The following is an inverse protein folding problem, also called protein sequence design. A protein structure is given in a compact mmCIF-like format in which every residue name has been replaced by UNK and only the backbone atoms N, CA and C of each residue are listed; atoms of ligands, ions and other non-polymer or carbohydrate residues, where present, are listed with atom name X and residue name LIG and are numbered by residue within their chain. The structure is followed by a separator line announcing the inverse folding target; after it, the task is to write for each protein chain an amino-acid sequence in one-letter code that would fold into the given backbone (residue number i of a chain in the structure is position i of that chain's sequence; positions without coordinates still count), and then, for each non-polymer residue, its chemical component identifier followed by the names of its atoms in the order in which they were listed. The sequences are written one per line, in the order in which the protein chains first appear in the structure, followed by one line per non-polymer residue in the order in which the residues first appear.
data_IF_437596757666
#
_entry.id   IF_437596757666
#
_cell.length_a   1.000
_cell.length_b   1.000
_cell.length_c   1.000
_cell.angle_alpha   90.00
_cell.angle_beta   90.00
_cell.angle_gamma   90.00
#
_symmetry.space_group_name_H-M   'P 1'
#
loop_
_entity.id
_entity.type
_entity.pdbx_description
1 polymer ?
#
# COMPACT_ATOMS: atom_id res chain seq x y z
N UNK A 1 7.34 16.45 21.75
CA UNK A 1 8.12 15.68 21.56
C UNK A 1 9.27 16.24 20.42
N UNK A 2 10.94 16.32 20.91
CA UNK A 2 11.78 17.03 20.35
C UNK A 2 12.54 16.26 19.10
N UNK A 3 12.54 16.97 17.97
CA UNK A 3 13.04 16.18 16.78
C UNK A 3 14.52 15.65 16.78
N UNK A 4 15.22 15.14 18.22
CA UNK A 4 16.29 14.63 18.28
C UNK A 4 15.70 13.33 19.18
N UNK A 5 14.71 13.46 19.88
CA UNK A 5 13.50 12.58 20.15
C UNK A 5 12.90 11.48 19.18
N UNK A 6 12.37 12.38 18.33
CA UNK A 6 12.14 11.33 17.19
C UNK A 6 12.70 10.51 16.35
N UNK A 7 13.99 11.03 15.77
CA UNK A 7 14.71 10.83 15.38
C UNK A 7 16.12 9.60 16.11
N UNK A 8 15.69 9.57 17.27
CA UNK A 8 16.31 8.73 17.90
C UNK A 8 15.15 7.11 18.24
N UNK A 9 13.84 7.26 18.52
CA UNK A 9 13.42 6.59 18.16
C UNK A 9 12.68 5.69 16.84
N UNK A 10 12.94 6.39 15.83
CA UNK A 10 12.99 6.33 14.28
C UNK A 10 14.44 4.94 13.92
N UNK A 11 15.48 5.98 14.55
CA UNK A 11 16.56 4.58 14.21
C UNK A 11 16.99 3.45 14.94
N UNK A 12 16.30 3.32 16.44
CA UNK A 12 16.27 2.38 17.28
C UNK A 12 15.37 1.37 16.66
N UNK A 13 14.20 2.04 16.33
CA UNK A 13 12.85 0.98 15.49
C UNK A 13 13.45 0.59 13.89
N UNK A 14 14.54 1.27 13.79
CA UNK A 14 15.05 0.72 12.00
C UNK A 14 15.72 -0.46 12.46
N UNK A 15 16.52 -0.50 13.41
CA UNK A 15 17.75 -1.84 13.78
C UNK A 15 17.04 -3.11 14.41
N UNK A 16 15.62 -2.70 14.99
CA UNK A 16 14.52 -3.83 15.19
C UNK A 16 14.62 -4.83 13.80
N UNK A 17 14.75 -5.72 13.75
CA UNK A 17 14.35 -6.45 13.04
C UNK A 17 13.09 -7.28 12.99
N UNK A 18 12.03 -7.16 12.02
CA UNK A 18 10.69 -7.45 12.65
C UNK A 18 10.33 -8.66 11.73
N UNK A 19 10.83 -9.79 12.28
CA UNK A 19 11.09 -11.54 11.62
C UNK A 19 9.41 -11.70 11.51
N UNK A 20 8.50 -11.08 11.84
CA UNK A 20 7.36 -11.63 11.64
C UNK A 20 6.79 -10.58 10.05
N UNK A 21 7.49 -10.00 9.77
CA UNK A 21 6.90 -9.32 8.49
C UNK A 21 7.59 -10.30 7.33
N UNK A 22 8.47 -11.45 7.46
CA UNK A 22 8.87 -11.85 6.11
C UNK A 22 7.45 -12.15 5.44
N UNK A 23 7.34 -12.19 4.07
CA UNK A 23 6.36 -12.38 3.38
C UNK A 23 7.51 -13.18 2.10
N UNK A 24 8.08 -14.64 2.54
CA UNK A 24 8.64 -15.15 1.74
C UNK A 24 8.08 -15.50 -0.25
N UNK A 25 7.29 -15.64 -0.05
CA UNK A 25 6.40 -15.93 -1.07
C UNK A 25 6.69 -14.01 -1.89
N UNK A 26 6.09 -13.48 -1.54
CA UNK A 26 6.02 -12.05 -1.70
C UNK A 26 7.12 -11.76 -2.72
N UNK A 27 8.00 -11.31 -1.35
CA UNK A 27 9.64 -11.71 -1.81
C UNK A 27 10.22 -12.85 -2.90
N UNK A 28 9.99 -13.58 -2.77
CA UNK A 28 9.92 -14.72 -3.95
C UNK A 28 10.07 -14.38 -5.33
N UNK A 29 8.34 -13.43 -5.47
CA UNK A 29 7.85 -12.99 -6.33
C UNK A 29 8.99 -12.14 -7.09
N UNK A 30 9.12 -11.02 -6.05
CA UNK A 30 9.69 -9.69 -6.33
C UNK A 30 11.15 -10.24 -7.16
N UNK A 31 11.50 -10.88 -6.10
CA UNK A 31 13.03 -11.58 -6.56
C UNK A 31 13.41 -11.94 -8.31
N UNK A 32 11.79 -13.10 -8.30
CA UNK A 32 12.25 -13.73 -9.51
C UNK A 32 12.08 -12.93 -10.70
N UNK A 33 10.58 -11.48 -10.64
CA UNK A 33 10.84 -10.87 -11.66
C UNK A 33 11.95 -9.59 -11.55
N UNK A 34 12.68 -9.61 -10.69
CA UNK A 34 14.16 -8.80 -10.91
C UNK A 34 15.15 -9.79 -11.52
N UNK A 35 15.72 -10.83 -11.33
CA UNK A 35 15.76 -11.98 -11.92
C UNK A 35 15.35 -12.03 -13.45
N UNK A 36 14.58 -12.04 -13.76
CA UNK A 36 13.85 -12.41 -14.57
C UNK A 36 14.51 -11.06 -15.91
N UNK A 37 14.09 -10.23 -15.77
CA UNK A 37 14.27 -8.73 -16.01
C UNK A 37 16.23 -8.63 -16.58
N UNK A 38 16.97 -8.62 -15.42
CA UNK A 38 18.74 -8.90 -15.12
C UNK A 38 18.76 -10.15 -16.67
N UNK A 39 18.20 -11.40 -16.16
CA UNK A 39 18.58 -12.19 -17.49
C UNK A 39 18.16 -11.58 -18.78
N UNK A 40 17.41 -11.20 -19.34
CA UNK A 40 16.65 -10.72 -20.26
C UNK A 40 17.23 -9.47 -20.91
N UNK A 41 18.02 -8.68 -19.72
CA UNK A 41 18.66 -7.12 -20.17
C UNK A 41 20.24 -8.01 -20.71
N UNK A 42 20.75 -8.66 -20.02
CA UNK A 42 21.83 -9.31 -19.83
C UNK A 42 21.92 -10.53 -21.96
N UNK A 43 20.98 -11.07 -22.14
CA UNK A 43 20.63 -11.45 -22.89
C UNK A 43 20.49 -10.78 -24.19
N UNK A 44 20.24 -9.43 -23.94
CA UNK A 44 19.75 -8.45 -25.49
C UNK A 44 21.02 -7.57 -25.38
N UNK A 45 21.11 -7.32 -24.08
CA UNK A 45 22.05 -5.81 -23.97
C UNK A 45 23.58 -5.83 -23.14
N UNK A 46 24.23 -4.91 -22.91
CA UNK A 46 25.19 -4.79 -22.02
C UNK A 46 24.98 -5.19 -21.04
N UNK A 47 26.03 -5.10 -19.73
CA UNK A 47 26.09 -5.66 -18.29
C UNK A 47 25.56 -4.09 -17.71
N UNK A 48 26.00 -3.00 -18.38
CA UNK A 48 25.65 -1.67 -18.01
C UNK A 48 24.15 -1.50 -18.12
N UNK A 49 23.13 -2.41 -18.81
CA UNK A 49 21.82 -1.81 -19.07
C UNK A 49 21.23 -2.90 -18.27
N UNK A 50 22.00 -4.15 -18.07
CA UNK A 50 21.36 -4.47 -16.97
C UNK A 50 21.25 -4.30 -15.19
N UNK A 51 22.32 -3.72 -15.25
CA UNK A 51 22.61 -3.19 -13.51
C UNK A 51 21.24 -1.65 -13.58
N UNK A 52 21.28 -1.18 -15.03
CA UNK A 52 20.32 0.00 -15.00
C UNK A 52 18.65 -0.32 -14.93
N UNK A 53 18.74 -1.82 -15.27
CA UNK A 53 17.03 -2.45 -15.81
C UNK A 53 17.15 -3.01 -13.91
N UNK A 54 17.98 -3.31 -13.65
CA UNK A 54 17.79 -4.08 -11.91
C UNK A 54 17.26 -2.70 -10.79
N UNK A 55 17.53 -1.30 -11.16
CA UNK A 55 16.64 -0.36 -10.48
C UNK A 55 15.41 -0.30 -10.80
N UNK A 56 15.37 -0.75 -11.77
CA UNK A 56 13.22 -0.44 -12.41
C UNK A 56 12.81 -1.41 -11.79
N UNK A 57 13.18 -2.51 -12.15
CA UNK A 57 12.43 -3.47 -11.34
C UNK A 57 12.39 -3.85 -9.62
N UNK A 58 13.67 -3.57 -9.46
CA UNK A 58 13.42 -3.32 -8.03
C UNK A 58 12.68 -2.65 -7.31
N UNK A 59 12.87 -0.77 -7.73
CA UNK A 59 11.78 0.04 -7.14
C UNK A 59 10.05 -0.72 -7.52
N UNK A 60 9.72 -0.65 -8.56
CA UNK A 60 8.57 -1.93 -9.31
C UNK A 60 8.19 -2.88 -8.20
N UNK A 61 9.11 -3.77 -7.82
CA UNK A 61 9.02 -4.71 -6.42
C UNK A 61 8.79 -4.12 -5.54
N UNK A 62 9.40 -3.17 -5.02
CA UNK A 62 9.57 -2.09 -3.73
C UNK A 62 7.97 -1.72 -3.35
N UNK A 63 7.31 -1.05 -4.66
CA UNK A 63 6.31 -0.23 -4.82
C UNK A 63 5.08 -1.26 -4.18
N UNK A 64 5.44 -2.43 -5.02
CA UNK A 64 4.13 -3.56 -4.37
C UNK A 64 4.39 -3.59 -3.23
N UNK A 65 5.42 -4.05 -2.46
CA UNK A 65 5.66 -4.35 -1.10
C UNK A 65 4.90 -3.29 0.04
N UNK A 66 4.79 -1.96 -0.17
CA UNK A 66 4.32 -0.73 0.03
C UNK A 66 2.70 -1.12 0.85
N UNK A 67 2.46 -0.55 2.17
CA UNK A 67 1.33 -1.46 2.43
C UNK A 67 0.37 -1.17 1.89
N UNK A 68 -0.67 -1.89 1.13
CA UNK A 68 -1.65 -1.73 0.70
C UNK A 68 -2.10 -3.19 0.89
N UNK A 69 -3.61 -3.46 0.90
CA UNK A 69 -4.54 -4.10 1.45
C UNK A 69 -4.85 -4.95 0.25
N UNK A 70 -5.02 -4.32 -1.33
CA UNK A 70 -4.91 -5.17 -2.44
C UNK A 70 -3.63 -4.70 -3.46
N UNK A 71 -3.57 -6.14 -4.19
CA UNK A 71 -2.74 -5.99 -5.43
C UNK A 71 -2.86 -4.77 -6.11
N UNK A 72 -2.01 -3.44 -6.54
CA UNK A 72 -2.31 -2.35 -7.26
C UNK A 72 -1.03 -2.43 -8.63
N UNK A 73 -1.44 -3.47 -9.56
CA UNK A 73 -0.33 -3.54 -10.41
C UNK A 73 -0.34 -2.03 -10.98
N UNK A 74 -0.86 -1.33 -11.10
CA UNK A 74 -0.95 0.48 -11.23
C UNK A 74 0.51 0.80 -10.34
N UNK A 75 0.55 0.41 -9.08
CA UNK A 75 1.72 1.11 -8.40
C UNK A 75 3.43 0.40 -8.76
N UNK A 76 3.24 -0.35 -9.58
CA UNK A 76 4.49 -1.17 -10.11
C UNK A 76 4.86 -0.24 -11.63
N UNK A 77 3.55 0.01 -12.20
CA UNK A 77 3.54 0.80 -13.18
C UNK A 77 4.03 2.19 -12.99
N UNK A 78 3.37 2.77 -12.25
CA UNK A 78 3.80 4.60 -11.94
C UNK A 78 5.14 4.36 -11.19
N UNK A 79 5.34 3.63 -10.90
CA UNK A 79 7.08 3.50 -10.19
C UNK A 79 8.07 3.31 -11.38
N UNK A 80 8.00 2.25 -12.17
CA UNK A 80 8.93 1.74 -13.12
C UNK A 80 8.92 3.46 -14.34
N UNK A 81 7.52 3.78 -14.19
CA UNK A 81 7.76 4.84 -15.12
C UNK A 81 8.16 6.27 -14.74
N UNK A 82 7.75 6.56 -13.46
CA UNK A 82 8.41 7.39 -13.06
C UNK A 82 9.50 7.36 -12.39
N UNK A 83 10.71 5.83 -12.39
CA UNK A 83 11.92 5.99 -12.06
C UNK A 83 12.51 6.31 -13.66
N UNK A 84 11.96 5.79 -14.71
CA UNK A 84 11.95 5.89 -16.14
C UNK A 84 12.28 7.43 -16.81
N UNK A 85 11.15 8.03 -16.24
CA UNK A 85 11.27 9.27 -16.58
C UNK A 85 12.73 10.41 -15.69
N UNK A 86 12.10 9.95 -14.19
CA UNK A 86 13.31 10.63 -13.73
C UNK A 86 14.86 10.38 -14.27
N UNK A 87 15.37 8.91 -14.57
CA UNK A 87 16.72 8.70 -15.07
C UNK A 87 16.71 9.32 -16.44
N UNK A 88 16.16 9.30 -17.09
CA UNK A 88 16.29 10.31 -18.29
C UNK A 88 16.47 11.52 -18.53
N UNK A 89 15.31 12.10 -17.55
CA UNK A 89 15.86 14.14 -17.59
C UNK A 89 16.88 13.90 -16.50
N UNK A 90 17.79 12.88 -15.81
CA UNK A 90 18.86 13.58 -15.33
C UNK A 90 19.75 13.01 -16.07
N UNK A 91 19.65 12.23 -17.00
CA UNK A 91 20.60 11.94 -17.69
C UNK A 91 20.82 13.48 -19.16
N UNK A 92 19.61 13.51 -19.21
CA UNK A 92 19.80 14.64 -20.30
C UNK A 92 20.08 16.33 -19.64
N UNK A 93 20.01 15.94 -18.55
CA UNK A 93 20.45 17.56 -17.44
C UNK A 93 21.86 17.43 -17.01
N UNK A 94 22.75 16.20 -16.96
CA UNK A 94 24.02 15.77 -16.69
C UNK A 94 24.99 16.42 -16.84
N UNK A 95 24.75 16.80 -18.47
CA UNK A 95 25.57 17.35 -19.17
C UNK A 95 26.01 19.09 -18.53
N UNK A 96 24.81 19.29 -17.92
CA UNK A 96 24.38 20.94 -17.51
C UNK A 96 24.10 21.16 -16.25
N UNK A 97 25.54 21.36 -15.21
CA UNK A 97 25.18 21.57 -14.22
C UNK A 97 24.38 22.18 -13.29
N UNK A 98 24.19 23.56 -13.48
CA UNK A 98 23.06 24.30 -13.26
C UNK A 98 21.95 23.77 -13.55
N UNK A 99 21.39 22.95 -15.20
CA UNK A 99 19.65 22.28 -15.04
C UNK A 99 19.92 21.31 -14.65
N UNK A 100 20.94 20.47 -14.28
CA UNK A 100 21.16 18.81 -13.33
C UNK A 100 20.46 19.20 -11.39
N UNK A 101 21.36 20.65 -11.13
CA UNK A 101 20.91 20.80 -9.74
C UNK A 101 19.75 21.92 -9.44
N UNK A 102 19.19 22.52 -10.96
CA UNK A 102 17.55 22.51 -10.65
C UNK A 102 16.51 21.57 -10.79
N UNK A 103 16.60 20.56 -12.02
CA UNK A 103 15.93 19.49 -11.59
C UNK A 103 15.88 18.47 -10.49
N UNK A 104 17.33 18.47 -9.41
CA UNK A 104 17.68 17.89 -8.36
C UNK A 104 16.58 18.67 -7.36
N UNK A 105 16.58 19.67 -7.32
CA UNK A 105 15.83 20.38 -6.62
C UNK A 105 14.12 20.61 -6.51
N UNK A 106 14.06 20.31 -7.62
CA UNK A 106 12.49 20.48 -8.29
C UNK A 106 11.90 18.95 -7.73
N UNK A 107 12.61 17.71 -7.86
CA UNK A 107 12.43 16.52 -8.02
C UNK A 107 12.66 15.77 -6.21
N UNK A 108 13.63 16.64 -5.13
CA UNK A 108 13.58 16.83 -3.99
C UNK A 108 12.49 16.88 -3.31
N UNK A 109 12.15 18.58 -3.72
CA UNK A 109 10.85 18.80 -3.47
C UNK A 109 9.34 18.23 -3.66
N UNK A 110 8.87 17.87 -4.78
CA UNK A 110 8.28 17.44 -5.24
C UNK A 110 7.85 15.69 -4.27
N UNK A 111 9.41 15.21 -4.13
CA UNK A 111 9.77 13.80 -3.15
C UNK A 111 9.06 14.15 -1.10
N UNK A 112 9.75 15.79 -1.33
CA UNK A 112 8.83 15.81 -0.05
C UNK A 112 7.72 15.88 0.28
N UNK A 113 7.42 16.97 -0.61
CA UNK A 113 5.77 16.84 -0.91
C UNK A 113 4.80 15.94 -1.05
N UNK A 114 5.52 14.84 -1.95
CA UNK A 114 4.46 13.04 -1.56
C UNK A 114 4.50 12.59 -0.48
N UNK A 115 5.45 13.02 0.69
CA UNK A 115 4.98 12.30 1.80
C UNK A 115 3.33 12.63 2.23
N UNK A 116 2.92 13.83 2.01
CA UNK A 116 1.30 14.87 2.36
C UNK A 116 0.27 13.84 1.96
N UNK A 117 1.05 12.81 0.79
CA UNK A 117 0.10 12.26 0.12
C UNK A 117 -0.23 10.74 0.83
N UNK A 118 0.96 10.77 1.79
CA UNK A 118 1.47 9.05 2.38
C UNK A 118 2.49 8.90 2.20
N UNK A 119 2.54 7.57 3.29
CA UNK A 119 3.95 7.47 3.53
C UNK A 119 4.67 6.36 2.13
N UNK A 120 3.54 5.84 1.49
CA UNK A 120 3.92 4.94 0.53
C UNK A 120 4.55 5.49 -0.58
N UNK A 121 3.67 6.46 -0.87
CA UNK A 121 4.03 7.79 -1.90
C UNK A 121 5.45 8.47 -1.83
N UNK A 122 5.48 8.77 -0.95
CA UNK A 122 6.63 9.53 -0.10
C UNK A 122 8.16 8.48 -0.49
N UNK A 123 8.13 7.49 0.34
CA UNK A 123 9.23 6.66 -0.05
C UNK A 123 9.36 6.13 -1.50
N UNK A 124 8.76 5.85 -2.28
CA UNK A 124 8.94 5.66 -3.45
C UNK A 124 9.13 7.16 -4.62
N UNK A 125 8.87 7.95 -4.22
CA UNK A 125 9.36 9.32 -5.13
C UNK A 125 10.75 9.22 -4.11
N UNK A 126 10.94 9.36 -2.75
CA UNK A 126 12.26 9.60 -2.39
C UNK A 126 13.34 8.57 -2.84
N UNK A 127 12.87 7.55 -3.03
CA UNK A 127 14.11 6.38 -3.57
C UNK A 127 14.44 6.76 -5.22
N UNK A 128 13.29 7.68 -5.82
CA UNK A 128 13.35 7.62 -7.11
C UNK A 128 14.43 8.40 -7.48
N UNK A 129 14.74 9.62 -6.25
CA UNK A 129 15.73 10.78 -6.06
C UNK A 129 17.16 10.16 -6.31
N UNK A 130 17.35 9.13 -5.19
CA UNK A 130 18.33 8.39 -5.24
C UNK A 130 18.69 7.39 -5.84
N UNK A 131 17.61 7.13 -6.32
CA UNK A 131 17.97 5.96 -7.87
C UNK A 131 18.99 6.97 -9.31
N UNK A 132 18.25 7.92 -9.45
CA UNK A 132 18.81 8.99 -10.48
C UNK A 132 20.00 9.61 -10.22
N UNK A 133 20.49 9.50 -9.03
CA UNK A 133 21.99 9.97 -8.58
C UNK A 133 22.97 8.68 -8.84
N UNK A 134 22.13 7.56 -8.79
CA UNK A 134 23.38 6.78 -8.90
C UNK A 134 23.45 6.41 -10.85
N UNK A 135 21.87 6.48 -10.98
CA UNK A 135 21.98 5.53 -12.99
C UNK A 135 22.16 6.86 -13.64
N UNK A 136 22.35 7.83 -13.60
CA UNK A 136 23.12 9.20 -14.09
C UNK A 136 24.29 8.86 -14.75
N UNK A 137 25.14 8.02 -13.95
CA UNK A 137 26.76 7.93 -14.29
C UNK A 137 26.96 6.74 -15.38
N UNK A 138 26.16 6.02 -15.69
CA UNK A 138 26.07 4.72 -16.18
C UNK A 138 26.03 5.03 -17.61
N UNK A 139 24.85 6.01 -18.33
CA UNK A 139 25.15 6.27 -19.75
C UNK A 139 26.03 7.34 -20.21
N UNK A 140 27.01 6.61 -21.50
CA UNK A 140 27.15 7.31 -22.51
C UNK A 140 27.26 8.54 -23.48
N UNK A 141 25.38 7.88 -24.01
CA UNK A 141 24.86 8.61 -24.92
C UNK A 141 23.43 8.46 -24.50
N UNK A 142 22.71 9.40 -25.29
CA UNK A 142 21.33 9.85 -25.07
C UNK A 142 20.41 8.27 -25.48
N UNK A 143 20.85 7.79 -26.66
CA UNK A 143 20.62 6.31 -27.01
C UNK A 143 20.69 5.37 -26.01
N UNK A 144 21.50 5.36 -24.79
CA UNK A 144 21.95 4.45 -24.02
C UNK A 144 20.86 4.75 -22.64
N UNK A 145 21.16 6.03 -22.95
CA UNK A 145 19.78 6.69 -21.84
C UNK A 145 18.22 5.83 -21.84
N UNK A 146 17.79 6.00 -23.17
CA UNK A 146 16.55 5.84 -23.17
C UNK A 146 16.15 4.80 -23.14
N UNK A 147 17.12 3.35 -23.80
CA UNK A 147 17.56 2.36 -23.48
C UNK A 147 17.27 2.06 -22.07
N UNK A 148 18.17 2.27 -20.96
CA UNK A 148 17.89 2.02 -19.48
C UNK A 148 16.64 2.71 -19.20
N UNK A 149 15.78 4.21 -19.69
CA UNK A 149 14.24 4.52 -19.40
C UNK A 149 13.42 3.14 -19.50
N UNK A 150 13.77 2.69 -20.81
CA UNK A 150 12.24 1.93 -20.99
C UNK A 150 12.59 0.71 -20.70
N UNK A 151 13.93 -0.03 -20.29
CA UNK A 151 13.95 -1.03 -19.52
C UNK A 151 13.76 -0.69 -17.95
N UNK A 152 13.70 0.41 -17.63
CA UNK A 152 12.80 0.36 -16.14
C UNK A 152 11.81 0.51 -16.19
N UNK A 153 10.70 0.95 -17.32
CA UNK A 153 9.20 0.78 -17.45
C UNK A 153 9.12 -0.75 -17.76
N UNK A 154 10.13 -1.39 -18.61
CA UNK A 154 9.73 -2.78 -19.06
C UNK A 154 9.81 -3.84 -17.36
N UNK A 155 10.88 -3.73 -16.10
CA UNK A 155 10.95 -4.06 -14.75
C UNK A 155 9.51 -3.16 -14.13
N UNK A 156 9.15 -2.35 -14.41
CA UNK A 156 7.75 -1.74 -13.90
C UNK A 156 6.42 -2.87 -14.18
N UNK A 157 6.31 -3.07 -15.50
CA UNK A 157 5.88 -4.05 -16.33
C UNK A 157 5.54 -5.34 -16.09
N UNK A 158 6.90 -5.85 -16.08
CA UNK A 158 6.97 -7.44 -15.41
C UNK A 158 6.38 -7.71 -13.86
N UNK A 159 6.91 -6.50 -12.98
CA UNK A 159 6.41 -6.88 -11.47
C UNK A 159 4.83 -6.78 -11.31
N UNK A 160 4.21 -5.87 -12.43
CA UNK A 160 2.90 -5.64 -12.26
C UNK A 160 2.35 -6.77 -12.79
N UNK A 161 2.59 -7.25 -14.10
CA UNK A 161 2.19 -8.64 -14.67
C UNK A 161 2.18 -10.05 -13.58
N UNK A 162 3.81 -10.02 -12.79
CA UNK A 162 3.78 -10.91 -12.10
C UNK A 162 2.56 -11.34 -10.72
N UNK A 163 2.46 -9.57 -10.33
CA UNK A 163 1.03 -9.53 -9.87
C UNK A 163 0.48 -10.01 -10.06
N UNK A 164 -0.12 -9.84 -11.10
CA UNK A 164 -1.78 -9.85 -11.61
C UNK A 164 -1.57 -11.61 -11.78
N UNK A 165 -0.81 -12.02 -12.34
CA UNK A 165 -0.69 -13.64 -12.40
C UNK A 165 -0.55 -14.31 -11.21
N UNK A 166 0.33 -13.91 -9.97
CA UNK A 166 0.59 -14.63 -9.06
C UNK A 166 0.28 -14.01 -7.99
N UNK A 167 -1.24 -13.54 -7.62
CA UNK A 167 -1.74 -12.35 -6.79
C UNK A 167 -1.91 -12.84 -5.71
N UNK A 168 -0.74 -12.70 -4.20
CA UNK A 168 -0.79 -13.37 -3.20
C UNK A 168 -1.49 -12.73 -2.24
N UNK A 169 -2.98 -13.22 -1.72
CA UNK A 169 -3.64 -12.45 -1.17
C UNK A 169 -3.52 -13.01 0.45
N UNK A 170 -2.60 -13.02 1.40
CA UNK A 170 -2.79 -13.13 2.58
C UNK A 170 -3.60 -12.50 3.80
N UNK A 171 -3.86 -11.39 3.58
CA UNK A 171 -5.30 -10.56 4.24
C UNK A 171 -6.71 -10.79 3.98
N UNK A 172 -6.75 -12.12 2.89
CA UNK A 172 -8.01 -12.14 1.91
C UNK A 172 -9.26 -12.35 2.78
N UNK A 173 -9.21 -13.61 3.28
CA UNK A 173 -9.53 -14.13 4.59
C UNK A 173 -10.64 -13.18 5.58
N UNK A 174 -9.63 -12.13 6.25
CA UNK A 174 -9.68 -11.37 7.26
C UNK A 174 -10.54 -10.39 6.84
N UNK A 175 -10.25 -10.05 5.51
CA UNK A 175 -11.16 -8.54 4.83
C UNK A 175 -12.56 -8.92 4.54
N UNK A 176 -12.63 -10.03 3.97
CA UNK A 176 -14.03 -10.89 3.22
C UNK A 176 -14.93 -10.85 4.76
N UNK A 177 -14.42 -11.48 5.41
CA UNK A 177 -15.09 -11.42 7.13
C UNK A 177 -15.26 -9.88 7.63
N UNK A 178 -14.46 -9.47 7.51
CA UNK A 178 -14.85 -7.82 7.90
C UNK A 178 -15.71 -7.49 7.06
N UNK A 179 -15.09 -7.10 5.43
CA UNK A 179 -16.61 -6.77 4.97
C UNK A 179 -18.29 -7.80 4.98
N UNK A 180 -18.10 -8.67 5.16
CA UNK A 180 -19.37 -9.54 5.44
C UNK A 180 -19.84 -9.07 6.67
N UNK A 181 -19.37 -8.48 7.90
CA UNK A 181 -20.12 -8.52 9.10
C UNK A 181 -20.25 -6.84 8.77
N UNK A 182 -19.32 -6.04 8.09
CA UNK A 182 -20.09 -5.05 7.72
C UNK A 182 -21.17 -4.81 7.25
N UNK A 183 -21.28 -5.22 5.99
CA UNK A 183 -22.91 -5.81 5.70
C UNK A 183 -23.75 -6.34 5.97
N UNK A 184 -23.12 -7.02 7.09
CA UNK A 184 -24.47 -7.83 7.95
C UNK A 184 -25.30 -6.58 9.10
N UNK A 185 -24.34 -5.89 9.52
CA UNK A 185 -24.38 -4.20 9.81
C UNK A 185 -25.34 -3.54 9.53
N UNK A 186 -24.78 -3.14 8.40
CA UNK A 186 -25.42 -2.47 7.34
C UNK A 186 -26.89 -2.77 6.74
N UNK A 187 -27.20 -4.42 6.47
CA UNK A 187 -28.55 -5.00 6.26
C UNK A 187 -29.45 -4.84 7.80
N UNK A 188 -28.92 -5.09 8.99
CA UNK A 188 -29.37 -5.04 10.33
C UNK A 188 -30.14 -3.65 10.32
N UNK A 189 -29.69 -2.64 10.14
CA UNK A 189 -30.09 -1.33 9.88
C UNK A 189 -31.23 -1.02 9.20
N UNK A 190 -30.76 -1.11 7.85
CA UNK A 190 -31.91 -1.60 6.88
C UNK A 190 -33.30 -2.29 7.82
N UNK A 191 -33.12 -3.09 7.98
CA UNK A 191 -34.77 -4.20 8.98
C UNK A 191 -35.20 -3.29 9.91
N UNK A 192 -33.90 -2.55 11.05
CA UNK A 192 -34.78 -2.30 11.61
C UNK A 192 -35.52 -0.92 11.52
N UNK A 193 -35.28 -0.36 10.74
CA UNK A 193 -36.14 0.83 9.94
C UNK A 193 -37.13 0.43 9.72
N UNK A 194 -37.50 -0.74 9.35
CA UNK A 194 -38.98 -0.88 9.08
C UNK A 194 -39.67 -1.99 10.58
N UNK A 195 -38.44 -2.74 11.37
CA UNK A 195 -39.20 -3.42 11.88
C UNK A 195 -37.72 -3.09 13.36
N UNK A 196 -38.55 -2.21 14.41
CA UNK A 196 -37.84 -2.12 15.68
C UNK A 196 -37.06 -3.39 16.31
N UNK A 197 -37.79 -4.54 15.93
CA UNK A 197 -37.40 -5.95 16.54
C UNK A 197 -36.96 -6.77 15.97
N UNK A 198 -36.40 -6.50 15.01
CA UNK A 198 -36.05 -7.30 13.89
C UNK A 198 -34.39 -7.71 14.59
N UNK A 199 -34.38 -9.30 14.42
CA UNK A 199 -33.29 -10.29 15.00
C UNK A 199 -31.79 -10.07 14.17
N UNK A 200 -31.03 -9.54 14.84
CA UNK A 200 -29.14 -9.78 14.10
C UNK A 200 -28.55 -11.00 13.86
N UNK A 201 -28.48 -11.23 12.90
CA UNK A 201 -27.48 -12.66 12.52
C UNK A 201 -25.94 -12.86 13.32
N UNK A 202 -25.48 -13.05 14.41
CA UNK A 202 -24.29 -12.94 14.80
C UNK A 202 -23.20 -13.84 13.82
N UNK A 203 -23.68 -14.54 13.05
CA UNK A 203 -22.81 -15.60 12.24
C UNK A 203 -21.54 -14.42 11.70
N UNK A 204 -21.99 -13.48 10.89
CA UNK A 204 -20.66 -12.80 10.05
C UNK A 204 -19.92 -11.90 11.08
N UNK A 205 -20.01 -12.00 11.90
CA UNK A 205 -19.77 -11.17 13.17
C UNK A 205 -18.53 -11.83 13.93
N UNK A 206 -19.23 -12.94 14.12
CA UNK A 206 -18.05 -14.49 14.75
C UNK A 206 -17.13 -14.85 13.78
N UNK A 207 -16.96 -14.98 12.20
CA UNK A 207 -16.86 -15.23 10.88
C UNK A 207 -15.61 -14.34 11.36
N UNK A 208 -15.63 -12.70 11.73
CA UNK A 208 -15.14 -12.12 11.56
C UNK A 208 -13.72 -11.78 12.58
N UNK A 209 -14.74 -12.82 13.56
CA UNK A 209 -13.75 -12.29 15.10
C UNK A 209 -12.95 -13.70 15.12
N UNK A 210 -13.22 -14.87 14.45
CA UNK A 210 -12.50 -16.27 14.39
C UNK A 210 -11.49 -15.39 13.00
N UNK A 211 -11.17 -15.14 12.20
CA UNK A 211 -10.74 -14.25 11.11
C UNK A 211 -9.39 -13.58 11.75
N UNK A 212 -9.85 -13.17 12.60
CA UNK A 212 -9.24 -11.99 13.39
C UNK A 212 -8.46 -12.77 14.50
N UNK A 213 -8.68 -13.85 15.15
CA UNK A 213 -7.97 -14.90 15.90
C UNK A 213 -6.55 -14.91 15.77
N UNK A 214 -5.92 -14.01 16.82
CA UNK A 214 -4.44 -14.26 16.91
C UNK A 214 -3.95 -15.22 17.51
N UNK A 215 -3.20 -16.04 17.30
CA UNK A 215 -2.18 -17.29 17.82
C UNK A 215 -1.73 -16.44 19.21
N UNK A 216 -1.55 -17.22 20.31
CA UNK A 216 -1.08 -17.26 21.48
C UNK A 216 0.49 -16.29 21.10
N UNK A 217 1.33 -16.35 20.53
CA UNK A 217 2.39 -15.32 19.78
C UNK A 217 2.36 -14.13 19.55
N UNK A 218 0.89 -13.77 18.71
CA UNK A 218 0.31 -12.77 18.21
C UNK A 218 -0.20 -11.77 18.97
N UNK A 219 -1.02 -12.64 20.02
CA UNK A 219 -1.78 -11.11 21.09
C UNK A 219 -0.45 -10.95 22.11
N UNK A 220 0.69 -11.30 22.26
CA UNK A 220 1.99 -10.97 22.72
C UNK A 220 2.10 -9.63 22.06
N UNK A 221 2.29 -9.43 20.77
CA UNK A 221 2.99 -8.44 20.43
C UNK A 221 1.59 -7.31 19.92
N UNK A 222 0.67 -7.66 19.86
CA UNK A 222 -0.43 -6.37 19.38
C UNK A 222 -0.16 -5.50 17.82
N UNK A 223 -0.02 -6.35 16.34
CA UNK A 223 -0.37 -5.75 15.60
C UNK A 223 -1.31 -4.77 15.23
N UNK A 224 -0.52 -4.05 15.07
CA UNK A 224 -1.43 -2.33 14.93
C UNK A 224 -2.41 -2.43 13.73
N UNK A 225 -2.10 -3.15 12.81
CA UNK A 225 -3.29 -3.21 11.80
C UNK A 225 -4.83 -4.37 11.70
N UNK A 226 -4.78 -4.54 13.29
CA UNK A 226 -5.43 -5.65 13.84
C UNK A 226 -6.41 -4.98 14.45
N UNK A 227 -6.36 -3.46 14.67
CA UNK A 227 -6.84 -3.35 15.95
C UNK A 227 -7.92 -1.66 15.72
N UNK A 228 -8.28 -1.44 14.07
CA UNK A 228 -8.55 -0.52 13.88
C UNK A 228 -10.18 -0.52 13.42
N UNK A 229 -10.24 -1.06 13.17
CA UNK A 229 -11.47 -1.74 11.74
C UNK A 229 -13.14 -2.31 12.52
N UNK A 230 -11.84 -3.35 13.60
CA UNK A 230 -12.89 -4.51 14.51
C UNK A 230 -13.83 -4.11 15.56
N UNK A 231 -13.35 -2.94 16.30
CA UNK A 231 -13.72 -2.41 17.16
C UNK A 231 -14.75 -0.93 16.65
N UNK A 232 -14.98 -0.75 15.44
CA UNK A 232 -15.78 -0.07 14.51
C UNK A 232 -17.08 -0.84 14.64
N UNK A 233 -16.97 -2.21 13.97
CA UNK A 233 -18.20 -3.09 13.55
C UNK A 233 -18.80 -3.34 15.03
N UNK A 234 -17.89 -3.92 16.00
CA UNK A 234 -18.76 -4.45 16.68
C UNK A 234 -19.20 -3.27 18.27
N UNK A 235 -18.84 -2.35 17.62
CA UNK A 235 -19.47 -0.81 18.17
C UNK A 235 -21.23 -0.50 17.73
N UNK A 236 -20.92 -0.55 16.58
CA UNK A 236 -22.09 -0.02 15.55
C UNK A 236 -22.98 -0.37 15.95
N UNK A 237 -23.43 -2.24 15.86
CA UNK A 237 -24.28 -2.79 16.47
C UNK A 237 -25.44 -2.38 17.93
N UNK A 238 -24.44 -2.42 18.71
CA UNK A 238 -25.37 -1.80 20.17
C UNK A 238 -25.72 -0.56 19.91
N UNK A 239 -25.41 0.50 18.89
CA UNK A 239 -25.92 1.81 18.79
C UNK A 239 -27.05 1.95 18.12
N UNK A 240 -26.86 1.16 16.96
CA UNK A 240 -28.15 0.25 15.67
C UNK A 240 -28.91 0.05 17.08
N UNK A 241 -29.17 -1.03 17.63
CA UNK A 241 -30.27 -1.39 18.41
C UNK A 241 -30.94 -0.58 19.18
N UNK A 242 -29.52 0.24 20.21
CA UNK A 242 -30.27 1.58 21.19
C UNK A 242 -30.98 2.61 20.31
N UNK A 243 -30.73 2.57 18.83
CA UNK A 243 -31.53 3.90 18.15
C UNK A 243 -32.83 3.59 17.90
N UNK A 244 -32.93 2.09 17.06
CA UNK A 244 -33.93 1.36 16.87
C UNK A 244 -34.65 0.95 18.08
N UNK A 245 -34.82 1.13 19.26
CA UNK A 245 -35.29 0.28 20.59
C UNK A 245 -36.41 1.48 20.88
N UNK A 246 -37.45 1.59 20.86
CA UNK A 246 -39.05 2.09 21.25
C UNK A 246 -38.45 2.55 22.70
N UNK A 247 -38.37 1.75 23.95
CA UNK A 247 -37.67 1.97 25.12
C UNK A 247 -36.63 2.59 25.25
N UNK A 248 -35.66 2.67 24.41
CA UNK A 248 -34.87 3.22 24.95
C UNK A 248 -34.02 4.53 23.99
N UNK A 249 -34.44 4.87 22.76
CA UNK A 249 -34.06 5.34 21.86
C UNK A 249 -35.22 6.28 21.49
N UNK A 250 -35.82 6.13 20.31
CA UNK A 250 -37.21 7.40 19.54
C UNK A 250 -38.55 6.54 20.04
N UNK A 251 -39.24 7.00 20.44
CA UNK A 251 -40.51 6.50 20.86
C UNK A 251 -41.49 5.91 19.44
N UNK A 252 -42.16 5.39 19.31
CA UNK A 252 -42.43 4.16 18.64
C UNK A 252 -43.17 4.73 17.50
N UNK A 253 -43.43 6.37 17.63
CA UNK A 253 -44.43 7.17 16.37
C UNK A 253 -43.62 8.89 16.59
N UNK A 254 -43.83 9.41 15.99
CA UNK A 254 -43.51 10.66 15.59
C UNK A 254 -42.60 11.28 15.17
N UNK A 255 -42.03 12.72 14.90
CA UNK A 255 -40.89 13.17 14.42
C UNK A 255 -39.86 12.45 14.37
N UNK A 256 -39.57 12.07 15.93
CA UNK A 256 -38.18 11.50 16.40
C UNK A 256 -38.11 10.50 15.88
N UNK A 257 -39.13 9.21 15.32
CA UNK A 257 -38.77 7.70 14.92
C UNK A 257 -38.75 8.37 13.36
N UNK A 258 -39.10 9.12 12.93
CA UNK A 258 -39.03 9.54 11.34
C UNK A 258 -37.77 10.22 11.27
N UNK A 259 -36.74 10.81 12.27
CA UNK A 259 -35.39 10.53 11.85
C UNK A 259 -34.57 9.41 12.02
N UNK A 260 -34.70 8.93 13.32
CA UNK A 260 -34.57 7.58 13.03
C UNK A 260 -34.28 6.94 11.77
N UNK A 261 -36.23 6.96 11.34
CA UNK A 261 -35.89 6.17 9.81
C UNK A 261 -35.07 6.73 8.84
N UNK A 262 -35.09 8.01 9.09
CA UNK A 262 -33.91 8.26 7.92
C UNK A 262 -32.46 8.43 8.01
N UNK A 263 -31.89 7.76 9.53
CA UNK A 263 -30.50 7.45 9.82
C UNK A 263 -30.16 6.35 9.57
N UNK A 264 -31.23 4.96 9.56
CA UNK A 264 -31.18 3.83 9.37
C UNK A 264 -31.54 3.55 7.45
#
# INVERSE_FOLDING_TARGET
MSWLSALGHTARAAFVVERRRLEPLGALRGAAGLAFVIGVSLWLFSPAVAASSAFGAYQAAIATYQRSWRPRPQLALVSGATLGISTFLGYLSASHLVLFLALLAAWAFLSGLSWAAGPTVGVMASSNVAIMLITITLPGSVAEAAEHAAMSLFGGLVQAALLVLFPFRRWRPHRDALADALAAEADYARRLRHDPHADFDPEPLMAAREAAQLTPREHRRRPAELSGARGLAERIRPVLASLADPALGAPAEGIERDRVRELL
#
